data_IF_430061107960
#
_entry.id   IF_430061107960
#
_cell.length_a   1.000
_cell.length_b   1.000
_cell.length_c   1.000
_cell.angle_alpha   90.00
_cell.angle_beta   90.00
_cell.angle_gamma   90.00
#
_symmetry.space_group_name_H-M   'P 1'
#
loop_
_entity.id
_entity.type
_entity.pdbx_description
1 polymer ?
#
# COMPACT_ATOMS: atom_id res chain seq x y z
N UNK A 1 5.46 19.73 10.85
CA UNK A 1 5.73 18.32 9.65
C UNK A 1 5.63 17.44 9.79
N UNK A 2 4.77 16.24 9.44
CA UNK A 2 5.26 15.00 9.76
C UNK A 2 6.35 14.41 9.16
N UNK A 3 7.42 13.86 9.22
CA UNK A 3 8.37 13.39 8.92
C UNK A 3 8.23 11.95 7.80
N UNK A 4 7.21 12.15 6.94
CA UNK A 4 7.23 11.12 5.96
C UNK A 4 8.31 10.07 5.59
N UNK A 5 8.90 9.10 6.23
CA UNK A 5 9.82 8.33 5.34
C UNK A 5 9.23 7.20 4.73
N UNK A 6 9.68 6.81 3.71
CA UNK A 6 8.69 6.24 2.74
C UNK A 6 10.45 5.25 2.42
N UNK A 7 10.14 3.93 2.80
CA UNK A 7 11.42 3.25 2.42
C UNK A 7 11.00 1.65 1.15
N UNK A 8 11.62 2.19 0.22
CA UNK A 8 11.03 0.94 -1.17
C UNK A 8 12.41 0.22 -1.13
N UNK A 9 12.79 -1.16 -0.87
CA UNK A 9 14.12 -2.01 -1.46
C UNK A 9 13.22 -3.35 -2.29
N UNK A 10 13.80 -3.71 -3.45
CA UNK A 10 13.32 -4.85 -3.94
C UNK A 10 14.74 -5.02 -4.86
N UNK A 11 15.27 -5.99 -4.57
CA UNK A 11 16.16 -6.62 -6.14
C UNK A 11 14.94 -7.22 -7.34
N UNK A 12 15.70 -6.83 -8.14
CA UNK A 12 14.41 -7.70 -9.46
C UNK A 12 14.43 -8.84 -9.59
N UNK A 13 13.48 -9.06 -9.87
CA UNK A 13 12.98 -10.30 -9.96
C UNK A 13 11.43 -10.57 -10.96
N UNK A 14 11.68 -11.50 -12.04
CA UNK A 14 10.05 -11.77 -12.55
C UNK A 14 9.22 -12.66 -11.85
N UNK A 15 7.82 -12.08 -11.68
CA UNK A 15 6.86 -12.10 -10.38
C UNK A 15 5.57 -13.03 -10.85
N UNK A 16 5.56 -14.14 -10.12
CA UNK A 16 4.30 -14.85 -10.77
C UNK A 16 3.00 -14.89 -10.03
N UNK A 17 3.36 -14.04 -8.73
CA UNK A 17 2.27 -13.55 -7.51
C UNK A 17 1.82 -13.00 -6.97
N UNK A 18 2.97 -11.72 -6.51
CA UNK A 18 2.59 -10.85 -5.43
C UNK A 18 3.44 -10.05 -6.10
N UNK A 19 2.93 -8.88 -6.17
CA UNK A 19 4.04 -8.37 -7.19
C UNK A 19 4.89 -6.88 -6.33
N UNK A 20 4.49 -6.23 -4.97
CA UNK A 20 5.35 -5.22 -4.32
C UNK A 20 4.39 -5.31 -2.79
N UNK A 21 5.10 -5.26 -1.88
CA UNK A 21 4.97 -5.36 0.00
C UNK A 21 5.39 -4.44 0.05
N UNK A 22 4.45 -3.10 0.86
CA UNK A 22 5.12 -1.72 1.20
C UNK A 22 5.08 -2.00 2.80
N UNK A 23 6.03 -1.18 4.17
CA UNK A 23 5.38 -1.71 5.01
C UNK A 23 5.40 -0.34 5.49
N UNK A 24 4.23 0.49 5.86
CA UNK A 24 4.13 1.75 5.87
C UNK A 24 4.01 1.86 7.45
N UNK A 25 5.36 3.07 7.39
CA UNK A 25 5.00 3.97 8.51
C UNK A 25 4.90 5.13 8.87
N UNK A 26 4.17 5.87 9.85
CA UNK A 26 4.18 7.11 10.31
C UNK A 26 4.50 7.13 12.11
N UNK A 27 5.46 8.28 11.85
CA UNK A 27 6.23 9.46 13.37
C UNK A 27 6.71 7.76 14.11
N UNK A 28 7.07 6.87 12.93
CA UNK A 28 7.96 5.55 13.75
C UNK A 28 7.19 4.86 14.02
N UNK A 29 5.80 4.62 14.25
CA UNK A 29 5.05 3.45 14.30
C UNK A 29 4.72 2.53 12.93
N UNK A 30 4.55 1.21 13.09
CA UNK A 30 3.77 0.90 11.98
C UNK A 30 2.40 0.80 11.79
N UNK A 31 1.99 1.64 10.53
CA UNK A 31 0.75 1.49 10.13
C UNK A 31 0.03 0.10 10.02
N UNK A 32 1.22 -0.36 9.07
CA UNK A 32 0.36 -1.76 8.47
C UNK A 32 1.14 -1.93 7.28
N UNK A 33 0.86 -3.04 6.75
CA UNK A 33 1.76 -3.56 5.19
C UNK A 33 0.95 -3.69 4.27
N UNK A 34 0.96 -3.03 3.49
CA UNK A 34 0.02 -3.51 1.96
C UNK A 34 1.24 -3.82 1.19
N UNK A 35 0.21 -4.86 0.23
CA UNK A 35 0.90 -6.11 -0.86
C UNK A 35 -0.23 -5.65 -1.79
N UNK A 36 0.15 -5.31 -2.84
CA UNK A 36 0.13 -5.20 -3.90
C UNK A 36 0.52 -6.37 -5.08
N UNK A 37 -0.61 -6.87 -5.91
CA UNK A 37 -0.69 -7.60 -7.10
C UNK A 37 -1.66 -7.23 -7.61
N UNK A 38 -1.31 -8.15 -9.41
CA UNK A 38 -1.97 -7.93 -10.61
C UNK A 38 -3.86 -7.71 -10.31
N UNK A 39 -3.94 -8.21 -9.31
CA UNK A 39 -5.40 -8.64 -9.44
C UNK A 39 -6.36 -7.69 -8.02
N UNK A 40 -5.20 -7.35 -7.01
CA UNK A 40 -5.83 -6.66 -5.78
C UNK A 40 -4.72 -5.84 -5.40
N UNK A 41 -5.03 -4.66 -4.21
CA UNK A 41 -4.47 -4.72 -3.15
C UNK A 41 -4.97 -5.64 -2.05
N UNK A 42 -3.60 -5.54 -0.99
CA UNK A 42 -4.66 -5.94 0.50
C UNK A 42 -3.61 -5.42 1.53
N UNK A 43 -4.27 -4.82 2.42
CA UNK A 43 -3.75 -4.24 3.46
C UNK A 43 -3.99 -4.23 4.90
N UNK A 44 -3.02 -4.76 5.70
CA UNK A 44 -2.62 -5.62 6.69
C UNK A 44 -2.17 -4.67 7.60
N UNK A 45 -3.71 -5.01 8.51
CA UNK A 45 -3.25 -3.40 9.57
C UNK A 45 -2.39 -3.89 10.48
N UNK A 46 -1.73 -3.42 12.18
CA UNK A 46 -0.67 -3.82 13.16
C UNK A 46 -1.35 -4.74 14.14
N UNK A 47 -0.52 -5.88 14.57
CA UNK A 47 -1.33 -6.20 15.28
C UNK A 47 -2.47 -7.54 15.07
N UNK A 48 -2.69 -7.63 13.54
CA UNK A 48 -3.75 -8.99 13.17
C UNK A 48 -2.68 -9.59 12.32
N UNK A 49 -2.99 -10.24 11.68
CA UNK A 49 -2.75 -11.68 10.59
C UNK A 49 -3.54 -11.63 9.19
N UNK A 50 -5.03 -10.92 9.53
CA UNK A 50 -6.40 -10.52 8.52
C UNK A 50 -5.99 -9.51 7.74
N UNK A 51 -6.21 -9.96 6.71
CA UNK A 51 -5.86 -8.36 5.49
C UNK A 51 -7.06 -7.65 4.51
N UNK A 52 -6.74 -6.87 4.76
CA UNK A 52 -8.50 -5.98 3.93
C UNK A 52 -7.93 -6.14 2.54
N UNK A 53 -8.82 -6.84 1.38
CA UNK A 53 -8.63 -7.19 0.11
C UNK A 53 -9.37 -6.22 -0.18
N UNK A 54 -8.90 -5.09 -1.93
CA UNK A 54 -9.69 -4.78 -2.39
C UNK A 54 -9.22 -4.44 -3.59
N UNK A 55 -10.26 -4.43 -4.60
CA UNK A 55 -10.10 -4.39 -6.15
C UNK A 55 -9.35 -3.45 -6.48
N UNK A 56 -8.43 -3.48 -7.54
CA UNK A 56 -8.45 -2.20 -8.25
C UNK A 56 -9.37 -1.11 -8.44
N UNK A 57 -10.36 -1.38 -9.61
CA UNK A 57 -11.68 -0.53 -9.75
C UNK A 57 -12.25 -0.23 -8.17
N UNK A 58 -12.53 -0.92 -7.07
CA UNK A 58 -12.95 -0.03 -6.18
C UNK A 58 -11.67 1.17 -5.53
N UNK A 59 -10.89 0.49 -5.56
CA UNK A 59 -9.36 1.44 -5.05
C UNK A 59 -9.44 2.99 -6.15
N UNK A 60 -9.40 2.73 -7.41
CA UNK A 60 -9.58 3.87 -7.86
C UNK A 60 -10.88 4.82 -7.60
N UNK A 61 -12.19 4.36 -7.12
CA UNK A 61 -13.48 4.90 -6.99
C UNK A 61 -12.99 5.64 -5.16
N UNK A 62 -12.21 4.74 -4.66
CA UNK A 62 -11.66 4.90 -3.33
C UNK A 62 -10.66 6.63 -3.54
N UNK A 63 -9.91 6.41 -3.90
CA UNK A 63 -9.03 7.58 -4.16
C UNK A 63 -9.75 8.75 -5.04
N UNK A 64 -10.71 8.39 -6.13
CA UNK A 64 -11.25 9.65 -6.50
C UNK A 64 -12.07 10.62 -5.43
N UNK A 65 -12.89 10.03 -4.30
CA UNK A 65 -13.72 9.83 -3.21
C UNK A 65 -12.52 10.39 -2.30
N UNK A 66 -11.45 10.01 -1.77
CA UNK A 66 -11.01 10.46 -0.94
C UNK A 66 -9.83 11.33 -0.73
N UNK A 67 -9.23 11.55 -2.30
CA UNK A 67 -8.01 12.38 -2.73
C UNK A 67 -8.00 13.63 -2.09
N UNK A 68 -7.29 13.79 -1.12
CA UNK A 68 -7.23 15.20 -0.08
C UNK A 68 -6.36 16.26 -1.27
N UNK A 69 -5.61 15.61 -2.34
CA UNK A 69 -4.65 16.14 -2.95
C UNK A 69 -4.47 15.41 -4.13
N UNK A 70 -3.98 16.93 -5.53
CA UNK A 70 -3.27 15.70 -7.09
C UNK A 70 -1.97 16.19 -6.87
N UNK A 71 -1.22 15.12 -7.34
CA UNK A 71 0.07 15.45 -7.21
C UNK A 71 0.25 15.50 -8.83
N UNK A 72 1.24 15.91 -9.72
CA UNK A 72 1.45 15.98 -10.84
C UNK A 72 2.84 14.98 -11.17
N UNK A 73 2.95 13.99 -12.15
CA UNK A 73 3.68 12.90 -12.04
C UNK A 73 5.08 13.36 -12.81
#
# INVERSE_FOLDING_TARGET
MPSHKVILTLPAHEMSKADATFKVHSDGEMLGTLEVSKGSLVWFPPNTTYGLKVGWEKFAQMMDENATRFEKR
#
